data_IF_694986670833
#
_entry.id   IF_694986670833
#
_cell.length_a   1.000
_cell.length_b   1.000
_cell.length_c   1.000
_cell.angle_alpha   90.00
_cell.angle_beta   90.00
_cell.angle_gamma   90.00
#
_symmetry.space_group_name_H-M   'P 1'
#
loop_
_entity.id
_entity.type
_entity.pdbx_description
1 polymer ?
#
# COMPACT_ATOMS: atom_id res chain seq x y z
N UNK A 1 -51.63 52.24 20.09
CA UNK A 1 -50.69 52.35 18.97
C UNK A 1 -49.21 52.79 18.68
N UNK A 2 -49.38 53.92 19.55
CA UNK A 2 -47.51 54.48 19.95
C UNK A 2 -46.63 53.68 20.44
N UNK A 3 -47.36 53.21 21.83
CA UNK A 3 -46.30 52.56 22.39
C UNK A 3 -45.57 51.13 21.78
N UNK A 4 -46.34 50.79 20.59
CA UNK A 4 -45.68 49.02 20.33
C UNK A 4 -44.66 49.74 18.84
N UNK A 5 -44.73 51.07 18.33
CA UNK A 5 -43.71 51.33 17.32
C UNK A 5 -42.40 51.81 17.96
N UNK A 6 -42.40 52.24 19.10
CA UNK A 6 -41.46 52.65 20.28
C UNK A 6 -40.38 51.70 20.77
N UNK A 7 -41.04 50.74 20.98
CA UNK A 7 -40.24 49.42 21.50
C UNK A 7 -39.54 48.70 20.70
N UNK A 8 -40.96 48.53 19.10
CA UNK A 8 -40.05 48.00 17.91
C UNK A 8 -38.85 48.43 17.29
N UNK A 9 -38.91 50.06 17.51
CA UNK A 9 -37.68 50.71 16.99
C UNK A 9 -36.42 50.55 18.22
N UNK A 10 -36.17 50.08 19.14
CA UNK A 10 -35.46 50.19 20.12
C UNK A 10 -34.78 48.43 20.08
N UNK A 11 -35.99 47.38 19.69
CA UNK A 11 -35.24 46.69 19.29
C UNK A 11 -34.19 46.48 18.46
N UNK A 12 -34.89 47.18 17.22
CA UNK A 12 -33.95 47.10 15.85
C UNK A 12 -32.92 47.80 16.02
N UNK A 13 -32.48 48.50 17.12
CA UNK A 13 -31.40 49.51 17.42
C UNK A 13 -30.63 48.68 17.93
N UNK A 14 -30.89 47.92 19.11
CA UNK A 14 -30.12 46.73 19.94
C UNK A 14 -29.74 45.57 19.03
N UNK A 15 -30.56 45.61 18.06
CA UNK A 15 -30.24 44.41 16.95
C UNK A 15 -29.39 44.47 16.06
N UNK A 16 -28.93 46.19 15.82
CA UNK A 16 -28.19 46.91 14.88
C UNK A 16 -26.92 47.25 15.49
N UNK A 17 -26.34 47.60 17.20
CA UNK A 17 -25.58 47.14 17.84
C UNK A 17 -25.35 46.01 18.00
N UNK A 18 -25.85 45.04 18.12
CA UNK A 18 -24.94 43.87 18.16
C UNK A 18 -24.36 42.74 17.01
N UNK A 19 -22.87 43.32 17.20
CA UNK A 19 -22.19 42.05 16.56
C UNK A 19 -22.27 42.46 15.14
N UNK A 20 -21.58 43.48 14.64
CA UNK A 20 -20.07 43.78 13.44
C UNK A 20 -19.18 43.39 14.48
N UNK A 21 -18.69 42.09 15.16
CA UNK A 21 -17.35 42.02 15.63
C UNK A 21 -16.74 41.79 14.21
N UNK A 22 -16.09 42.61 14.10
CA UNK A 22 -15.39 42.61 12.64
C UNK A 22 -14.12 41.93 13.27
N UNK A 23 -13.88 40.78 13.21
CA UNK A 23 -12.99 39.40 13.57
C UNK A 23 -12.08 40.02 13.05
N UNK A 24 -10.85 40.80 13.55
CA UNK A 24 -9.88 41.39 13.22
C UNK A 24 -8.70 40.55 11.98
N UNK A 25 -9.03 41.12 11.00
CA UNK A 25 -8.40 40.49 9.58
C UNK A 25 -6.73 40.13 10.20
N UNK A 26 -6.76 38.89 10.42
CA UNK A 26 -5.28 38.33 10.44
C UNK A 26 -4.49 38.33 9.33
N UNK A 27 -3.59 39.53 9.76
CA UNK A 27 -2.40 40.06 9.09
C UNK A 27 -1.34 39.23 8.76
N UNK A 28 -1.60 38.02 7.70
CA UNK A 28 -0.44 36.64 7.24
C UNK A 28 0.73 37.19 6.88
N UNK A 29 1.00 38.68 7.03
CA UNK A 29 2.29 39.18 6.42
C UNK A 29 3.20 39.21 8.05
N UNK A 30 2.59 39.19 9.04
CA UNK A 30 2.82 38.91 10.20
C UNK A 30 3.56 37.91 10.47
N UNK A 31 3.13 36.90 10.01
CA UNK A 31 3.62 35.64 10.03
C UNK A 31 4.68 34.75 8.76
N UNK A 32 4.41 35.80 7.70
CA UNK A 32 5.25 36.03 6.58
C UNK A 32 7.03 35.05 6.90
N UNK A 33 7.54 35.79 7.51
CA UNK A 33 8.65 35.43 8.69
C UNK A 33 8.69 34.29 9.48
N UNK A 34 7.93 33.63 9.81
CA UNK A 34 7.71 32.34 10.54
C UNK A 34 7.61 31.59 9.78
N UNK A 35 9.06 30.55 9.88
CA UNK A 35 8.97 29.44 9.07
C UNK A 35 8.55 27.71 10.25
N UNK A 36 7.63 27.19 9.77
CA UNK A 36 7.47 26.21 10.12
C UNK A 36 8.56 25.59 10.60
N UNK A 37 8.79 24.64 11.97
CA UNK A 37 9.75 23.69 12.10
C UNK A 37 9.24 22.69 12.78
N UNK A 38 9.80 21.74 12.24
CA UNK A 38 9.75 19.99 12.68
C UNK A 38 10.24 20.21 14.38
N UNK A 39 9.20 19.73 15.65
CA UNK A 39 9.54 19.70 16.90
C UNK A 39 9.52 18.28 17.09
N UNK A 40 9.44 17.41 16.09
CA UNK A 40 9.52 15.64 16.39
C UNK A 40 8.12 15.33 16.85
N UNK A 41 7.89 14.05 16.80
CA UNK A 41 7.41 13.02 17.73
C UNK A 41 8.06 13.05 18.78
N UNK A 42 7.08 13.14 19.80
CA UNK A 42 7.33 12.66 21.56
C UNK A 42 7.87 11.48 21.78
N UNK A 43 6.87 10.14 20.92
CA UNK A 43 7.20 9.04 21.26
C UNK A 43 6.62 8.04 19.99
N UNK A 44 5.85 8.66 19.15
CA UNK A 44 5.35 7.35 18.06
C UNK A 44 5.05 8.56 16.92
N UNK A 45 5.83 8.27 15.78
CA UNK A 45 5.71 8.33 14.23
C UNK A 45 4.12 7.81 13.59
N UNK A 46 3.92 8.45 12.71
CA UNK A 46 2.77 7.87 11.80
C UNK A 46 2.83 6.57 11.29
N UNK A 47 1.97 5.77 10.89
CA UNK A 47 1.72 5.17 9.78
C UNK A 47 2.58 4.76 8.51
N UNK A 48 3.78 3.88 8.34
CA UNK A 48 4.53 3.64 7.17
C UNK A 48 3.85 2.40 6.41
N UNK A 49 3.56 2.80 5.00
CA UNK A 49 2.32 1.95 4.25
C UNK A 49 3.11 1.69 2.63
N UNK A 50 4.02 2.25 2.44
CA UNK A 50 5.05 1.48 1.72
C UNK A 50 6.53 2.07 1.67
N UNK A 51 7.32 0.71 1.45
CA UNK A 51 8.57 1.18 1.38
C UNK A 51 9.19 0.57 -0.23
N UNK A 52 10.33 1.12 -0.49
CA UNK A 52 10.98 0.54 -1.51
C UNK A 52 12.52 1.02 -1.18
N UNK A 53 13.57 0.64 -2.03
CA UNK A 53 15.14 1.45 -2.23
C UNK A 53 16.01 0.37 -3.64
N UNK A 54 17.30 1.07 -3.37
CA UNK A 54 17.71 1.08 -4.81
C UNK A 54 18.67 -0.33 -4.52
N UNK A 55 18.54 -1.40 -4.76
CA UNK A 55 18.78 -2.92 -4.84
C UNK A 55 20.36 -2.51 -4.74
N UNK A 56 20.98 -1.71 -5.87
CA UNK A 56 22.38 -1.28 -6.00
C UNK A 56 22.98 -0.56 -4.94
N UNK A 57 22.60 0.04 -4.79
CA UNK A 57 22.16 1.42 -3.37
C UNK A 57 21.63 1.04 -1.84
N UNK A 58 21.74 0.20 -1.33
CA UNK A 58 20.78 0.24 -0.28
C UNK A 58 19.96 1.68 0.96
N UNK A 59 21.58 2.22 0.81
CA UNK A 59 21.34 4.03 1.50
C UNK A 59 20.14 4.31 1.15
N UNK A 60 20.01 4.30 -0.15
CA UNK A 60 18.68 5.20 -0.87
C UNK A 60 17.76 4.46 -1.00
N UNK A 61 16.43 5.03 0.46
CA UNK A 61 15.82 4.46 0.53
C UNK A 61 14.15 5.25 0.78
N UNK A 62 13.29 4.82 -0.07
CA UNK A 62 12.07 5.46 0.10
C UNK A 62 10.75 4.91 0.80
N UNK A 63 10.42 5.97 1.63
CA UNK A 63 9.17 5.42 2.76
C UNK A 63 8.68 6.60 2.17
N UNK A 64 6.80 5.76 1.83
CA UNK A 64 5.48 5.92 1.91
C UNK A 64 4.61 5.99 3.24
N UNK A 65 3.78 6.89 3.35
CA UNK A 65 3.35 7.29 4.66
C UNK A 65 1.90 7.41 4.49
N UNK A 66 0.91 6.98 5.34
CA UNK A 66 -0.30 7.40 5.46
C UNK A 66 -0.93 8.68 5.05
N UNK A 67 -0.31 9.29 5.83
CA UNK A 67 -1.25 11.02 5.29
C UNK A 67 0.49 12.10 5.84
N UNK A 68 1.47 11.59 5.51
CA UNK A 68 2.31 12.49 5.61
C UNK A 68 3.77 12.48 4.00
N UNK A 69 3.20 11.60 3.15
CA UNK A 69 3.92 12.11 2.02
C UNK A 69 5.17 10.88 1.79
N UNK A 70 5.62 11.55 0.91
CA UNK A 70 6.74 10.06 0.15
C UNK A 70 7.72 11.18 0.85
N UNK A 71 8.85 10.45 1.45
CA UNK A 71 10.19 10.30 2.09
C UNK A 71 11.41 10.05 1.43
N UNK A 72 12.58 10.58 1.05
CA UNK A 72 13.65 9.76 0.53
C UNK A 72 14.57 10.23 1.76
N UNK A 73 15.70 8.53 1.57
CA UNK A 73 16.59 9.09 2.07
C UNK A 73 18.19 8.27 1.46
N UNK A 74 19.07 8.92 1.53
CA UNK A 74 20.48 8.42 1.14
C UNK A 74 21.40 8.19 2.15
N UNK A 75 21.30 7.81 3.22
CA UNK A 75 22.35 7.17 4.12
C UNK A 75 21.34 6.30 5.18
N UNK A 76 21.14 5.30 4.78
CA UNK A 76 20.67 4.08 5.55
C UNK A 76 19.19 4.32 6.35
N UNK A 77 18.36 5.66 6.15
CA UNK A 77 17.62 5.88 7.34
C UNK A 77 18.13 6.70 8.65
N UNK A 78 19.20 7.13 8.26
CA UNK A 78 19.59 8.39 9.22
C UNK A 78 18.65 9.59 9.12
N UNK A 79 18.75 10.40 7.84
CA UNK A 79 18.21 11.69 7.57
C UNK A 79 17.22 10.76 6.40
N UNK A 80 15.82 12.15 6.63
CA UNK A 80 14.97 12.24 5.15
C UNK A 80 14.62 13.61 5.12
N UNK A 81 14.55 13.41 3.52
CA UNK A 81 13.89 14.93 2.82
C UNK A 81 12.28 14.25 2.34
N UNK A 82 11.66 14.87 2.50
CA UNK A 82 10.29 14.96 2.02
C UNK A 82 10.29 15.60 0.27
N UNK A 83 9.74 14.84 -0.18
CA UNK A 83 9.43 14.59 -2.01
C UNK A 83 8.48 14.86 -2.73
N UNK A 84 7.43 15.28 -1.60
CA UNK A 84 5.66 15.21 -1.96
C UNK A 84 4.68 15.98 -1.74
N UNK A 85 5.74 16.95 -0.57
CA UNK A 85 4.92 18.11 0.10
C UNK A 85 3.54 18.76 -1.08
N UNK A 86 3.88 19.09 -2.08
CA UNK A 86 3.85 19.78 -3.16
C UNK A 86 2.20 18.92 -3.77
N UNK A 87 1.80 17.58 -3.48
CA UNK A 87 0.91 17.36 -4.34
C UNK A 87 -0.63 16.86 -3.38
N UNK A 88 -1.32 17.07 -4.40
CA UNK A 88 -2.98 17.05 -3.89
C UNK A 88 -3.14 16.22 -2.56
N UNK A 89 -2.49 15.26 -2.54
CA UNK A 89 -2.68 14.04 -1.64
C UNK A 89 -1.54 13.36 -0.89
N UNK A 90 -1.08 13.21 0.58
CA UNK A 90 0.08 13.04 0.70
C UNK A 90 -0.15 11.56 1.43
N UNK A 91 -0.89 10.95 1.27
CA UNK A 91 -1.12 9.04 1.31
C UNK A 91 -0.80 8.68 0.50
N UNK A 92 0.30 8.31 0.77
CA UNK A 92 1.28 7.27 -0.24
C UNK A 92 0.74 5.56 0.35
N UNK A 93 0.25 4.96 -0.75
CA UNK A 93 -0.07 3.60 -0.69
C UNK A 93 0.83 2.51 -1.33
N UNK A 94 1.87 2.95 -2.61
CA UNK A 94 2.34 2.11 -3.09
C UNK A 94 3.87 3.30 -3.94
N UNK A 95 4.78 2.46 -3.77
CA UNK A 95 6.02 2.98 -4.05
C UNK A 95 6.62 2.08 -5.44
N UNK A 96 7.77 2.50 -6.32
CA UNK A 96 7.94 1.73 -7.18
C UNK A 96 9.35 2.30 -8.09
N UNK A 97 10.15 2.18 -7.68
CA UNK A 97 11.65 2.28 -8.35
C UNK A 97 12.20 1.50 -9.49
N UNK A 98 12.02 2.01 -10.50
CA UNK A 98 12.69 1.75 -11.51
C UNK A 98 14.34 1.12 -11.43
N UNK A 99 14.68 -0.23 -10.75
CA UNK A 99 15.92 -0.67 -10.51
C UNK A 99 17.30 -0.86 -11.25
N UNK A 100 16.78 -0.14 -12.88
CA UNK A 100 17.06 0.15 -13.87
C UNK A 100 18.08 1.22 -13.87
N UNK A 101 16.94 2.21 -13.77
CA UNK A 101 16.97 3.55 -13.68
C UNK A 101 16.36 4.36 -12.79
N UNK A 102 16.94 4.80 -11.85
CA UNK A 102 16.35 5.24 -10.12
C UNK A 102 15.95 6.60 -10.51
N UNK A 103 16.11 7.24 -11.25
CA UNK A 103 15.58 8.73 -12.05
C UNK A 103 14.05 8.63 -12.16
N UNK A 104 13.68 6.99 -12.60
CA UNK A 104 11.84 7.07 -12.80
C UNK A 104 11.47 6.51 -11.50
N UNK A 105 10.43 7.09 -11.26
CA UNK A 105 9.98 6.46 -9.73
C UNK A 105 8.50 6.12 -9.87
N UNK A 106 7.51 5.59 -9.42
CA UNK A 106 6.11 5.39 -9.60
C UNK A 106 5.72 5.21 -7.92
N UNK A 107 4.74 6.34 -7.77
CA UNK A 107 4.14 6.33 -6.41
C UNK A 107 2.42 6.67 -6.72
N UNK A 108 1.67 5.59 -5.78
CA UNK A 108 0.49 5.00 -5.89
C UNK A 108 -0.03 6.13 -4.75
N UNK A 109 -1.18 6.67 -4.51
CA UNK A 109 -1.57 7.04 -3.95
C UNK A 109 -2.80 6.65 -2.68
N UNK A 110 -3.04 6.66 -1.75
CA UNK A 110 -3.95 6.07 -0.91
C UNK A 110 -3.65 4.92 -0.35
N UNK A 111 -3.72 4.71 0.90
CA UNK A 111 -3.53 3.35 1.93
C UNK A 111 -4.08 2.27 1.56
N UNK A 112 -3.65 1.49 1.47
CA UNK A 112 -4.50 0.12 1.18
C UNK A 112 -4.80 -0.33 2.61
N UNK A 113 -4.70 0.28 3.97
CA UNK A 113 -5.24 -0.21 4.99
C UNK A 113 -6.25 0.20 5.63
N UNK A 114 -7.57 -0.40 5.14
CA UNK A 114 -8.82 0.02 5.96
C UNK A 114 -9.62 0.02 7.12
N UNK A 115 -8.66 0.67 8.25
CA UNK A 115 -8.80 0.94 9.41
C UNK A 115 -9.83 1.68 9.62
N UNK A 116 -9.84 2.10 10.88
CA UNK A 116 -11.11 2.79 11.72
C UNK A 116 -10.64 4.25 10.74
N UNK A 117 -9.54 4.97 10.53
CA UNK A 117 -8.84 6.14 10.12
C UNK A 117 -7.84 5.09 8.62
N UNK A 118 -8.59 5.45 7.60
CA UNK A 118 -8.28 5.26 6.20
C UNK A 118 -8.04 6.58 5.34
N UNK A 119 -7.04 6.89 5.03
CA UNK A 119 -6.57 8.43 4.39
C UNK A 119 -6.66 7.94 2.64
N UNK A 120 -7.63 8.47 1.97
CA UNK A 120 -7.91 8.29 0.34
C UNK A 120 -6.61 9.21 -0.51
N UNK A 121 -6.02 8.56 -1.41
CA UNK A 121 -5.62 8.83 -2.37
C UNK A 121 -6.40 9.74 -3.82
N UNK A 122 -5.73 10.05 -4.54
CA UNK A 122 -5.99 10.03 -6.06
C UNK A 122 -5.22 9.79 -6.91
N UNK A 123 -4.87 8.92 -7.20
CA UNK A 123 -4.44 7.66 -8.25
C UNK A 123 -2.56 7.63 -8.03
N UNK A 124 -2.53 7.73 -9.34
CA UNK A 124 -1.06 7.06 -9.90
C UNK A 124 -0.44 8.61 -9.90
N UNK A 125 1.58 8.84 -9.66
CA UNK A 125 2.32 9.71 -10.12
C UNK A 125 3.58 8.76 -10.52
N UNK A 126 4.29 9.70 -11.43
CA UNK A 126 5.75 9.33 -12.00
C UNK A 126 6.35 10.46 -11.94
N UNK A 127 7.96 10.28 -11.44
CA UNK A 127 8.63 11.23 -11.88
C UNK A 127 9.81 10.22 -12.16
N UNK A 128 10.68 11.21 -13.63
CA UNK A 128 11.49 10.92 -14.31
C UNK A 128 12.82 11.95 -14.09
N UNK A 129 13.20 12.33 -12.62
CA UNK A 129 14.06 13.14 -12.02
C UNK A 129 14.26 12.97 -10.86
N UNK A 130 14.17 11.50 -10.32
CA UNK A 130 14.30 11.06 -9.01
C UNK A 130 13.71 11.99 -8.01
N UNK A 131 12.19 12.19 -8.30
CA UNK A 131 11.45 12.46 -7.30
C UNK A 131 11.68 14.07 -7.35
N UNK A 132 12.17 14.90 -8.19
CA UNK A 132 12.22 16.19 -7.64
C UNK A 132 10.77 16.87 -8.53
N UNK A 133 10.51 16.08 -9.40
CA UNK A 133 9.15 16.87 -9.99
C UNK A 133 8.30 15.94 -10.36
N UNK A 134 7.01 15.67 -9.97
CA UNK A 134 5.75 14.59 -10.44
C UNK A 134 4.80 15.19 -11.23
N UNK A 135 4.60 13.66 -12.51
CA UNK A 135 3.66 14.42 -13.08
C UNK A 135 2.32 13.06 -12.66
N UNK A 136 1.32 13.33 -12.89
CA UNK A 136 -0.35 12.64 -12.08
C UNK A 136 -0.41 12.31 -13.46
N UNK A 137 -1.28 10.84 -13.29
CA UNK A 137 -1.26 9.96 -14.64
C UNK A 137 -2.70 9.23 -14.56
N UNK A 138 -3.51 9.92 -14.23
CA UNK A 138 -5.02 9.28 -13.53
C UNK A 138 -5.45 8.30 -12.18
N UNK A 139 -6.43 7.29 -12.20
CA UNK A 139 -6.87 6.19 -11.39
C UNK A 139 -7.00 6.72 -10.46
N UNK A 140 -7.67 8.35 -10.50
CA UNK A 140 -8.02 9.52 -9.02
C UNK A 140 -8.95 8.65 -8.32
N UNK A 141 -10.01 8.15 -9.20
CA UNK A 141 -11.45 7.18 -8.70
C UNK A 141 -10.94 5.99 -7.92
N UNK A 142 -9.60 5.28 -8.52
CA UNK A 142 -9.84 4.01 -7.50
C UNK A 142 -9.45 4.01 -6.21
N UNK A 143 -9.23 5.80 -5.38
CA UNK A 143 -9.22 5.98 -4.10
C UNK A 143 -7.62 5.25 -3.37
N UNK A 144 -7.58 4.16 -3.73
CA UNK A 144 -6.56 3.27 -2.48
C UNK A 144 -5.22 2.36 -3.67
N UNK A 145 -4.15 2.78 -3.99
CA UNK A 145 -3.07 2.19 -4.44
C UNK A 145 -2.62 1.37 -3.77
N UNK A 146 -2.46 0.04 -3.88
CA UNK A 146 -1.67 -0.98 -2.83
C UNK A 146 -0.07 -1.36 -3.48
N UNK A 147 -0.55 -1.75 -4.80
CA UNK A 147 1.08 -2.06 -4.86
C UNK A 147 1.73 -1.46 -6.50
N UNK A 148 2.17 -1.11 -7.18
CA UNK A 148 2.57 -0.97 -8.42
C UNK A 148 4.11 -1.67 -8.37
N UNK A 149 3.96 -2.31 -9.90
CA UNK A 149 4.83 -3.54 -10.36
C UNK A 149 5.37 -2.35 -11.80
N UNK A 150 7.01 -2.67 -11.87
CA UNK A 150 7.29 -2.04 -13.61
C UNK A 150 7.82 -2.95 -14.16
N UNK A 151 7.44 -3.62 -15.04
CA UNK A 151 7.46 -4.38 -15.99
C UNK A 151 9.12 -4.22 -16.17
N UNK A 152 9.94 -5.46 -15.68
CA UNK A 152 11.18 -5.31 -15.79
C UNK A 152 12.28 -5.15 -17.12
N UNK A 153 11.85 -5.71 -18.41
CA UNK A 153 12.05 -5.61 -19.66
C UNK A 153 11.65 -4.44 -20.22
N UNK A 154 10.32 -3.64 -19.55
CA UNK A 154 9.95 -2.62 -20.39
C UNK A 154 9.10 -1.19 -19.63
N UNK A 155 9.77 -0.99 -18.99
CA UNK A 155 9.51 0.43 -17.99
C UNK A 155 8.50 1.12 -18.54
N UNK A 156 7.66 1.58 -19.46
CA UNK A 156 7.04 1.94 -20.03
C UNK A 156 5.27 1.04 -19.81
N UNK A 157 5.52 -0.48 -19.40
CA UNK A 157 4.93 -1.42 -19.09
C UNK A 157 4.55 -1.12 -17.54
N UNK A 158 3.81 -0.93 -16.92
CA UNK A 158 2.98 -0.84 -15.40
C UNK A 158 1.82 -1.47 -14.84
N UNK A 159 1.83 -1.78 -13.86
CA UNK A 159 0.57 -2.90 -13.26
C UNK A 159 0.18 -1.75 -11.73
N UNK A 160 -0.89 -1.97 -11.68
CA UNK A 160 -1.88 -1.30 -10.71
C UNK A 160 -2.65 -1.87 -9.97
N UNK A 161 -2.13 -2.52 -8.78
CA UNK A 161 -3.15 -3.16 -7.84
C UNK A 161 -3.97 -2.06 -7.09
N UNK A 162 -5.39 -1.48 -7.57
CA UNK A 162 -6.24 -0.77 -7.00
C UNK A 162 -7.18 -1.67 -6.26
N UNK A 163 -7.18 -1.11 -5.29
CA UNK A 163 -8.25 -1.62 -3.65
C UNK A 163 -9.97 -0.99 -3.95
N UNK A 164 -9.69 0.30 -4.50
CA UNK A 164 -10.51 0.50 -4.53
C UNK A 164 -11.35 1.87 -3.42
N UNK A 165 -12.34 2.45 -3.12
CA UNK A 165 -12.98 2.82 -1.67
C UNK A 165 -13.51 2.02 -0.99
N UNK A 166 -13.01 2.21 0.38
CA UNK A 166 -13.26 1.40 1.28
C UNK A 166 -15.25 1.51 2.01
N UNK A 167 -15.16 2.50 1.24
CA UNK A 167 -16.75 3.32 1.75
C UNK A 167 -18.07 3.59 0.90
N UNK A 168 -18.04 2.52 -0.57
CA UNK A 168 -18.83 2.86 -1.63
C UNK A 168 -18.27 1.25 -2.71
N UNK A 169 -19.64 1.06 -3.19
CA UNK A 169 -19.55 0.08 -4.29
C UNK A 169 -18.91 1.13 -5.33
N UNK A 170 -17.90 0.38 -6.46
CA UNK A 170 -17.54 1.41 -7.35
C UNK A 170 -16.96 -0.02 -8.22
N UNK A 171 -16.84 1.06 -9.82
CA UNK A 171 -16.15 -0.20 -11.01
C UNK A 171 -14.36 0.30 -10.55
N UNK A 172 -13.90 1.06 -9.71
CA UNK A 172 -12.92 1.43 -9.91
C UNK A 172 -11.62 0.51 -9.21
N UNK A 173 -11.40 -0.13 -8.86
CA UNK A 173 -10.87 -1.35 -8.55
C UNK A 173 -10.25 -2.44 -9.48
N UNK A 174 -9.56 -3.32 -8.85
CA UNK A 174 -8.90 -4.26 -9.32
C UNK A 174 -7.15 -3.96 -10.12
N UNK A 175 -7.27 -4.87 -11.20
CA UNK A 175 -5.79 -4.50 -11.35
C UNK A 175 -5.50 -3.50 -12.71
N UNK A 176 -5.09 -3.16 -13.00
CA UNK A 176 -4.54 -1.78 -14.26
C UNK A 176 -3.50 -1.88 -14.82
N UNK A 177 -3.36 -1.66 -16.30
CA UNK A 177 -2.33 -2.22 -16.88
C UNK A 177 -2.02 -0.74 -17.77
N UNK A 178 -0.97 0.13 -17.96
CA UNK A 178 -0.54 0.83 -19.03
C UNK A 178 0.73 0.02 -19.76
N UNK A 179 0.57 0.25 -21.17
CA UNK A 179 1.45 -0.11 -22.19
C UNK A 179 2.54 1.41 -22.18
N UNK A 180 2.12 2.56 -22.08
CA UNK A 180 2.62 3.57 -22.65
C UNK A 180 2.91 4.74 -21.34
N UNK A 181 3.68 4.28 -20.58
CA UNK A 181 4.32 4.81 -19.32
C UNK A 181 3.01 6.14 -18.72
N UNK A 182 1.83 5.29 -18.60
CA UNK A 182 1.17 5.79 -17.79
C UNK A 182 -0.05 6.84 -18.09
N UNK A 183 0.18 7.10 -19.71
CA UNK A 183 -1.09 7.98 -20.56
C UNK A 183 -2.25 7.16 -20.52
N UNK A 184 -2.35 5.86 -20.89
CA UNK A 184 -3.96 5.40 -20.82
C UNK A 184 -3.29 4.44 -19.80
N UNK A 185 -4.77 3.30 -19.70
CA UNK A 185 -4.99 2.56 -18.50
C UNK A 185 -6.21 2.05 -19.04
N UNK A 186 -5.49 0.35 -18.63
CA UNK A 186 -6.73 -0.67 -19.05
C UNK A 186 -6.97 -1.61 -17.93
N UNK A 187 -8.24 -1.62 -17.45
CA UNK A 187 -8.51 -2.48 -16.38
C UNK A 187 -8.17 -4.24 -16.78
N UNK A 188 -7.44 -4.71 -16.50
CA UNK A 188 -6.99 -5.98 -17.11
C UNK A 188 -7.79 -7.09 -16.35
N UNK A 189 -7.99 -6.78 -14.71
CA UNK A 189 -8.78 -8.05 -13.83
C UNK A 189 -9.83 -6.98 -12.97
N UNK A 190 -10.86 -7.88 -13.06
CA UNK A 190 -12.21 -6.85 -12.10
C UNK A 190 -12.67 -7.84 -12.11
N UNK A 191 -13.40 -7.93 -10.88
CA UNK A 191 -14.66 -9.46 -10.41
C UNK A 191 -15.17 -8.70 -10.16
N UNK A 192 -16.02 -7.70 -9.35
CA UNK A 192 -17.34 -6.67 -9.27
C UNK A 192 -17.18 -5.75 -8.52
N UNK A 193 -17.84 -4.92 -8.14
CA UNK A 193 -17.66 -3.60 -7.52
C UNK A 193 -17.55 -3.70 -6.04
N UNK A 194 -17.33 -4.39 -5.13
CA UNK A 194 -16.68 -4.37 -4.18
C UNK A 194 -15.47 -5.30 -4.17
N UNK A 195 -15.12 -5.92 -4.76
CA UNK A 195 -13.74 -6.75 -4.59
C UNK A 195 -12.68 -5.76 -5.23
N UNK A 196 -11.72 -5.49 -4.85
CA UNK A 196 -10.55 -5.04 -5.45
C UNK A 196 -9.18 -5.47 -5.35
N UNK A 197 -7.84 -5.23 -5.78
CA UNK A 197 -6.76 -5.91 -5.70
C UNK A 197 -6.30 -5.66 -4.73
N UNK A 198 -5.74 -6.35 -3.54
CA UNK A 198 -5.24 -6.53 -2.35
C UNK A 198 -3.25 -6.76 -2.56
N UNK A 199 -3.54 -7.69 -3.26
CA UNK A 199 -1.85 -8.08 -3.27
C UNK A 199 -1.15 -8.19 -5.05
N UNK A 200 -0.59 -7.50 -5.81
CA UNK A 200 0.34 -8.72 -6.94
C UNK A 200 1.54 -8.63 -7.10
N UNK A 201 2.14 -9.78 -7.09
CA UNK A 201 3.77 -10.02 -7.17
C UNK A 201 3.92 -10.76 -9.19
N UNK A 202 5.22 -10.57 -9.43
CA UNK A 202 5.17 -10.62 -10.55
C UNK A 202 6.65 -11.84 -10.78
N UNK A 203 6.81 -12.23 -11.55
CA UNK A 203 7.76 -13.70 -11.20
C UNK A 203 8.65 -12.82 -12.16
N UNK A 204 10.07 -12.70 -11.21
CA UNK A 204 11.04 -11.94 -11.96
C UNK A 204 11.63 -12.35 -12.85
N UNK A 205 11.95 -14.30 -13.59
CA UNK A 205 12.07 -14.74 -14.30
C UNK A 205 11.26 -15.02 -15.62
N UNK A 206 9.80 -14.73 -15.46
CA UNK A 206 8.58 -14.65 -16.37
C UNK A 206 7.97 -13.22 -16.16
N UNK A 207 7.71 -12.06 -16.68
CA UNK A 207 6.78 -10.83 -16.12
C UNK A 207 5.60 -11.20 -16.59
N UNK A 208 5.80 -12.08 -17.55
CA UNK A 208 4.09 -12.40 -17.93
C UNK A 208 3.25 -13.01 -16.94
N UNK A 209 4.04 -13.83 -16.12
CA UNK A 209 3.21 -14.71 -15.17
C UNK A 209 3.31 -13.55 -13.34
N UNK A 210 1.71 -13.49 -13.32
CA UNK A 210 1.50 -12.83 -12.46
C UNK A 210 0.68 -13.76 -11.57
N UNK A 211 0.70 -13.64 -10.19
CA UNK A 211 -0.31 -13.73 -9.02
C UNK A 211 -1.26 -12.75 -8.46
N UNK A 212 -2.14 -12.50 -8.48
CA UNK A 212 -3.30 -11.58 -7.74
C UNK A 212 -4.11 -11.78 -6.92
N UNK A 213 -4.12 -11.55 -5.37
CA UNK A 213 -5.00 -11.77 -4.59
C UNK A 213 -5.91 -10.80 -4.75
N UNK A 214 -7.23 -10.90 -4.66
CA UNK A 214 -8.35 -10.02 -4.94
C UNK A 214 -9.58 -10.32 -3.67
N UNK A 215 -9.39 -9.26 -3.22
CA UNK A 215 -10.49 -8.94 -2.14
C UNK A 215 -11.70 -8.30 -2.04
N UNK A 216 -12.64 -8.76 -1.10
CA UNK A 216 -13.54 -8.19 -1.25
C UNK A 216 -14.08 -7.94 0.41
N UNK A 217 -14.14 -6.22 0.03
CA UNK A 217 -14.05 -5.73 1.85
C UNK A 217 -15.13 -4.14 2.09
N UNK A 218 -16.04 -3.91 3.07
CA UNK A 218 -16.56 -3.10 2.84
C UNK A 218 -16.57 -2.57 4.02
N UNK A 219 -17.05 -0.67 4.51
CA UNK A 219 -16.49 -0.45 5.47
C UNK A 219 -17.73 0.22 6.02
N UNK A 220 -18.62 0.44 7.44
CA UNK A 220 -19.90 1.17 7.39
C UNK A 220 -19.18 2.00 8.70
N UNK A 221 -19.59 2.98 8.99
CA UNK A 221 -19.01 3.57 10.11
C UNK A 221 -19.03 3.03 11.57
N UNK A 222 -19.78 1.67 11.71
CA UNK A 222 -20.11 1.33 13.25
C UNK A 222 -19.70 -0.36 12.57
N UNK A 223 -19.29 -1.00 11.11
CA UNK A 223 -18.97 -2.00 11.17
C UNK A 223 -18.00 -2.74 10.30
N UNK A 224 -17.33 -3.35 9.57
CA UNK A 224 -16.38 -3.90 8.50
C UNK A 224 -16.41 -5.48 8.55
N UNK A 225 -16.13 -5.46 7.18
CA UNK A 225 -16.83 -7.17 6.22
C UNK A 225 -15.06 -7.50 5.80
N UNK A 226 -14.36 -8.13 6.22
CA UNK A 226 -13.30 -8.63 5.51
C UNK A 226 -13.69 -9.64 4.66
N UNK A 227 -13.57 -10.00 3.56
CA UNK A 227 -14.37 -11.16 2.51
C UNK A 227 -15.44 -11.37 2.21
N UNK A 228 -15.93 -12.28 0.94
CA UNK A 228 -16.82 -12.63 0.08
C UNK A 228 -16.57 -13.31 -0.95
N UNK A 229 -17.87 -13.35 -1.63
CA UNK A 229 -17.55 -14.21 -2.73
C UNK A 229 -16.43 -14.11 -3.62
N UNK A 230 -16.49 -12.65 -4.04
CA UNK A 230 -15.59 -12.00 -4.87
C UNK A 230 -13.93 -12.30 -4.45
N UNK A 231 -13.69 -12.42 -3.31
CA UNK A 231 -11.98 -12.81 -2.88
C UNK A 231 -11.43 -13.81 -3.83
N UNK A 232 -10.13 -14.07 -3.97
CA UNK A 232 -9.56 -15.06 -4.57
C UNK A 232 -8.62 -14.71 -4.64
N UNK A 233 -7.58 -15.68 -5.44
CA UNK A 233 -6.45 -15.89 -5.99
C UNK A 233 -6.39 -16.02 -7.00
N UNK A 234 -5.70 -15.39 -7.96
CA UNK A 234 -5.82 -15.49 -9.75
C UNK A 234 -4.62 -15.29 -9.97
N UNK A 235 -4.17 -16.59 -11.11
CA UNK A 235 -3.00 -16.56 -11.73
C UNK A 235 -2.70 -16.00 -13.20
N UNK A 236 -2.12 -15.60 -14.02
CA UNK A 236 -2.10 -15.25 -15.28
C UNK A 236 -0.73 -15.33 -15.68
N UNK A 237 -0.42 -16.21 -16.48
CA UNK A 237 0.74 -16.60 -17.52
C UNK A 237 1.23 -15.63 -19.10
N UNK A 238 0.15 -14.65 -19.48
CA UNK A 238 0.21 -13.96 -20.21
C UNK A 238 0.24 -12.76 -20.54
N UNK A 239 0.79 -11.85 -19.33
CA UNK A 239 0.71 -10.39 -18.53
C UNK A 239 -0.58 -9.88 -18.43
N UNK A 240 -1.83 -10.62 -18.08
CA UNK A 240 -3.13 -10.31 -17.59
C UNK A 240 -3.80 -10.24 -18.58
N UNK A 241 -3.72 -10.86 -19.85
CA UNK A 241 -4.75 -10.87 -21.00
C UNK A 241 -6.07 -11.77 -20.29
N UNK A 242 -5.43 -12.97 -19.89
CA UNK A 242 -6.25 -14.21 -19.26
C UNK A 242 -5.66 -14.15 -17.80
N UNK A 243 -6.92 -14.98 -17.31
CA UNK A 243 -6.70 -15.52 -15.64
C UNK A 243 -7.44 -16.53 -15.34
N UNK A 244 -6.66 -17.05 -14.48
CA UNK A 244 -7.31 -18.32 -14.09
C UNK A 244 -7.82 -18.24 -12.62
N UNK A 245 -8.52 -18.66 -12.29
CA UNK A 245 -9.12 -18.31 -10.17
C UNK A 245 -8.57 -19.71 -9.64
N UNK A 246 -7.90 -20.07 -8.67
CA UNK A 246 -7.35 -20.28 -8.06
C UNK A 246 -8.37 -21.23 -7.05
N UNK A 247 -8.58 -22.33 -6.76
CA UNK A 247 -9.83 -22.80 -5.31
C UNK A 247 -9.25 -23.87 -4.60
N UNK A 248 -10.23 -24.29 -3.71
CA UNK A 248 -10.26 -24.99 -2.72
C UNK A 248 -9.71 -26.87 -3.50
N UNK A 249 -10.07 -27.12 -4.72
CA UNK A 249 -9.60 -27.79 -5.48
C UNK A 249 -7.84 -27.96 -5.65
N UNK A 250 -7.30 -26.35 -6.06
CA UNK A 250 -6.23 -26.47 -6.10
C UNK A 250 -5.24 -26.34 -4.84
N UNK A 251 -6.12 -26.80 -3.46
CA UNK A 251 -5.44 -26.88 -2.13
C UNK A 251 -5.59 -25.39 -1.34
N UNK A 252 -6.24 -24.37 -1.79
CA UNK A 252 -6.97 -23.45 -1.28
C UNK A 252 -7.74 -23.45 0.13
N UNK A 253 -8.45 -22.68 0.70
CA UNK A 253 -9.10 -23.05 2.00
C UNK A 253 -10.99 -23.13 1.22
N UNK A 254 -11.36 -23.90 1.69
CA UNK A 254 -13.04 -23.84 1.36
C UNK A 254 -13.78 -22.81 1.87
N UNK A 255 -14.83 -22.51 1.14
CA UNK A 255 -16.33 -20.98 1.64
C UNK A 255 -14.87 -19.86 1.48
N UNK A 256 -15.99 -18.83 2.01
CA UNK A 256 -15.41 -17.38 1.50
C UNK A 256 -13.87 -17.04 2.19
N UNK A 257 -12.54 -16.28 1.35
CA UNK A 257 -11.61 -15.71 1.59
C UNK A 257 -11.82 -14.25 1.99
N UNK A 258 -11.00 -13.73 2.73
CA UNK A 258 -10.74 -12.67 2.99
C UNK A 258 -9.53 -11.97 2.26
N UNK A 259 -8.91 -11.20 3.44
CA UNK A 259 -7.11 -10.52 2.46
C UNK A 259 -6.48 -11.98 2.40
N UNK A 260 -6.03 -11.48 1.21
CA UNK A 260 -4.52 -12.84 1.11
C UNK A 260 -3.24 -12.03 0.50
N UNK A 261 -2.65 -11.57 1.47
CA UNK A 261 -0.87 -11.66 1.47
C UNK A 261 0.07 -12.51 0.40
N UNK A 262 0.92 -11.69 -0.34
CA UNK A 262 1.31 -12.95 -1.36
C UNK A 262 3.05 -12.52 -1.12
N UNK A 263 4.03 -13.34 -0.96
CA UNK A 263 5.77 -13.42 -1.55
C UNK A 263 6.03 -14.34 -2.51
N UNK A 264 6.90 -14.19 -3.18
CA UNK A 264 6.92 -15.02 -4.23
C UNK A 264 8.96 -15.12 -3.75
N UNK A 265 9.40 -15.95 -3.97
CA UNK A 265 11.19 -16.42 -3.77
C UNK A 265 11.94 -16.03 -5.02
N UNK A 266 12.44 -14.76 -5.12
CA UNK A 266 13.37 -14.37 -6.15
C UNK A 266 14.11 -15.71 -7.06
N UNK A 267 14.66 -16.08 -6.30
CA UNK A 267 16.22 -16.94 -6.52
C UNK A 267 15.28 -18.25 -6.92
N UNK A 268 13.76 -18.74 -6.29
CA UNK A 268 13.15 -19.72 -7.08
C UNK A 268 11.20 -19.40 -7.43
N UNK A 269 11.24 -19.01 -7.96
CA UNK A 269 9.85 -18.45 -8.27
C UNK A 269 8.85 -19.22 -8.48
N UNK A 270 9.35 -20.96 -8.10
CA UNK A 270 8.11 -21.99 -7.97
C UNK A 270 8.03 -22.10 -7.16
N UNK A 271 8.18 -21.39 -5.64
CA UNK A 271 8.04 -21.09 -4.38
C UNK A 271 7.01 -19.63 -4.24
N UNK A 272 5.87 -20.28 -3.54
CA UNK A 272 5.28 -18.63 -3.84
C UNK A 272 4.08 -18.91 -2.03
N UNK A 273 3.98 -17.72 -1.26
CA UNK A 273 3.51 -18.30 -0.15
C UNK A 273 2.30 -17.16 0.38
N UNK A 274 1.80 -18.02 0.56
CA UNK A 274 0.03 -17.06 0.73
C UNK A 274 -0.32 -17.29 1.70
N UNK A 275 -0.48 -15.93 2.62
CA UNK A 275 -1.15 -15.92 4.20
C UNK A 275 -2.61 -15.39 3.45
N UNK A 276 -3.82 -16.44 3.83
CA UNK A 276 -4.76 -16.59 3.79
C UNK A 276 -5.98 -16.46 4.84
N UNK A 277 -6.77 -14.79 4.86
CA UNK A 277 -7.96 -15.52 5.84
C UNK A 277 -9.01 -16.10 5.44
N UNK A 278 -9.29 -16.99 6.03
CA UNK A 278 -10.70 -17.47 6.20
C UNK A 278 -10.86 -18.26 7.31
N UNK A 279 -12.09 -18.72 7.33
CA UNK A 279 -12.67 -19.20 8.46
C UNK A 279 -11.40 -19.97 9.05
N UNK A 280 -10.73 -20.64 9.02
CA UNK A 280 -9.39 -20.96 9.82
C UNK A 280 -8.19 -19.93 9.04
N UNK A 281 -7.61 -19.06 9.48
CA UNK A 281 -6.70 -18.66 8.66
C UNK A 281 -5.17 -19.79 8.66
N UNK A 282 -4.89 -19.41 7.46
CA UNK A 282 -3.71 -20.60 7.24
C UNK A 282 -2.68 -19.35 6.23
N UNK A 283 -1.27 -20.36 6.54
CA UNK A 283 -0.03 -20.18 5.55
C UNK A 283 -0.07 -21.26 4.59
N UNK A 284 0.12 -20.53 3.67
CA UNK A 284 -0.19 -21.94 2.81
C UNK A 284 1.44 -21.30 1.60
N UNK A 285 1.99 -22.46 1.12
CA UNK A 285 3.14 -22.62 0.31
C UNK A 285 2.60 -23.82 -1.41
N UNK A 286 2.70 -22.88 -2.59
CA UNK A 286 3.42 -23.86 -3.48
C UNK A 286 4.93 -23.74 -3.88
N UNK A 287 5.40 -25.52 -4.79
CA UNK A 287 6.01 -25.40 -4.96
C UNK A 287 6.00 -25.42 -6.44
N UNK A 288 5.18 -25.05 -7.56
CA UNK A 288 4.78 -25.05 -8.79
C UNK A 288 4.29 -23.38 -9.53
N UNK A 289 5.08 -21.88 -9.05
CA UNK A 289 4.64 -21.20 -9.31
C UNK A 289 3.02 -20.43 -8.91
N UNK A 290 2.53 -21.07 -7.78
CA UNK A 290 1.10 -20.57 -7.91
C UNK A 290 0.32 -21.64 -8.25
N UNK A 291 0.15 -22.52 -8.76
CA UNK A 291 -0.81 -23.24 -9.22
C UNK A 291 -1.54 -24.40 -8.44
N UNK A 292 -0.88 -24.85 -7.87
CA UNK A 292 -1.41 -25.73 -6.81
C UNK A 292 -0.77 -25.44 -4.79
N UNK A 293 -1.05 -25.30 -3.81
CA UNK A 293 -1.05 -24.94 -2.28
C UNK A 293 -1.25 -26.34 -1.42
N UNK A 294 -0.33 -26.08 -1.00
CA UNK A 294 -0.32 -26.99 0.34
C UNK A 294 -0.22 -25.71 1.67
N UNK A 295 -1.18 -26.54 2.56
CA UNK A 295 -1.12 -25.54 4.08
C UNK A 295 0.22 -25.75 4.48
N UNK A 296 0.92 -25.06 5.37
CA UNK A 296 2.29 -25.14 6.49
C UNK A 296 2.31 -25.22 7.26
N UNK A 297 0.82 -24.00 7.74
CA UNK A 297 1.09 -23.40 9.12
C UNK A 297 -0.29 -22.18 9.39
N UNK A 298 -0.73 -22.40 10.57
CA UNK A 298 -2.15 -22.45 10.88
C UNK A 298 -1.75 -21.74 12.76
N UNK A 299 -0.86 -21.43 13.08
CA UNK A 299 -0.40 -20.89 14.39
C UNK A 299 0.85 -19.90 14.21
N UNK A 300 1.03 -18.89 15.05
CA UNK A 300 1.80 -18.11 15.18
C UNK A 300 2.44 -16.92 13.53
N UNK A 301 1.16 -17.26 12.92
CA UNK A 301 1.28 -16.27 11.60
C UNK A 301 0.56 -14.76 11.56
N UNK A 302 0.59 -14.22 12.68
CA UNK A 302 0.34 -13.19 12.47
C UNK A 302 -1.28 -13.05 13.14
N UNK A 303 -1.57 -11.48 13.16
CA UNK A 303 -2.77 -10.92 13.47
C UNK A 303 -3.30 -10.22 12.92
N UNK A 304 -4.55 -10.05 12.74
CA UNK A 304 -5.92 -9.10 12.15
C UNK A 304 -5.25 -9.30 10.78
N UNK A 305 -5.81 -10.05 9.80
CA UNK A 305 -5.39 -10.51 8.31
C UNK A 305 -6.05 -9.46 7.33
N UNK A 306 -6.90 -8.98 8.11
CA UNK A 306 -7.22 -7.98 6.95
C UNK A 306 -6.65 -6.47 7.02
N UNK A 307 -5.65 -6.64 7.81
CA UNK A 307 -4.82 -4.95 8.25
C UNK A 307 -3.36 -5.56 7.97
N UNK A 308 -3.36 -6.95 7.94
CA UNK A 308 -1.43 -7.38 8.09
C UNK A 308 -1.93 -8.53 7.03
N UNK A 309 -0.67 -8.65 6.28
CA UNK A 309 -0.53 -9.36 4.97
C UNK A 309 0.60 -9.70 4.85
N UNK A 310 1.68 -8.75 4.94
CA UNK A 310 2.74 -8.22 4.04
C UNK A 310 3.72 -9.18 4.63
N UNK A 311 4.39 -10.44 3.54
CA UNK A 311 5.27 -11.44 3.54
C UNK A 311 6.18 -10.68 2.73
N UNK A 312 7.64 -11.61 2.71
CA UNK A 312 8.71 -11.51 2.27
C UNK A 312 9.62 -12.64 2.35
N UNK A 313 10.75 -12.83 1.23
CA UNK A 313 10.96 -14.06 1.27
C UNK A 313 12.25 -13.55 0.61
N UNK A 314 13.64 -14.12 1.74
CA UNK A 314 15.13 -14.38 1.22
C UNK A 314 15.03 -14.18 -0.29
N UNK A 315 15.65 -13.35 -0.46
CA UNK A 315 15.91 -13.71 -2.59
C UNK A 315 17.46 -14.76 -2.47
N UNK A 316 17.98 -15.47 -1.45
CA UNK A 316 18.88 -16.62 -1.41
C UNK A 316 18.82 -17.60 -0.76
N UNK A 317 17.41 -17.48 -0.53
CA UNK A 317 16.92 -18.69 0.82
C UNK A 317 15.11 -18.71 0.58
N UNK A 318 15.03 -19.39 -0.14
CA UNK A 318 13.05 -20.04 -0.39
C UNK A 318 12.39 -20.28 0.28
N UNK A 319 13.17 -20.76 1.77
CA UNK A 319 13.05 -20.92 3.23
C UNK A 319 12.62 -20.27 4.19
N UNK A 320 13.58 -18.85 4.04
CA UNK A 320 13.15 -17.51 4.74
C UNK A 320 12.52 -16.97 4.60
N UNK A 321 11.38 -16.91 4.88
CA UNK A 321 10.19 -15.96 5.42
C UNK A 321 10.16 -14.94 6.46
N UNK A 322 10.13 -14.07 6.18
CA UNK A 322 9.79 -12.55 7.33
C UNK A 322 7.79 -12.65 7.04
N UNK A 323 7.36 -12.38 7.73
CA UNK A 323 6.20 -12.44 8.16
C UNK A 323 5.80 -11.22 9.01
N UNK A 324 5.24 -10.33 8.32
CA UNK A 324 4.78 -8.79 9.12
C UNK A 324 3.75 -8.54 9.66
N UNK A 325 3.64 -8.08 10.61
CA UNK A 325 2.17 -7.78 11.21
C UNK A 325 2.61 -6.52 13.03
N UNK A 326 2.13 -7.00 13.92
CA UNK A 326 1.94 -5.95 14.71
C UNK A 326 3.72 -6.79 15.46
N UNK A 327 3.89 -7.45 14.87
CA UNK A 327 5.76 -8.10 15.39
C UNK A 327 6.38 -8.08 13.58
N UNK A 328 7.95 -7.91 13.81
CA UNK A 328 8.12 -8.81 12.87
C UNK A 328 8.75 -10.31 12.95
N UNK A 329 8.38 -11.58 12.47
CA UNK A 329 8.97 -12.68 12.76
C UNK A 329 9.83 -13.23 11.72
N UNK A 330 10.40 -14.16 12.02
CA UNK A 330 11.03 -15.29 10.93
C UNK A 330 10.91 -16.51 11.13
N UNK A 331 10.53 -17.25 9.83
CA UNK A 331 11.21 -18.76 9.65
C UNK A 331 12.13 -18.58 8.73
N UNK A 332 12.67 -19.92 9.38
CA UNK A 332 13.71 -20.56 8.45
C UNK A 332 13.43 -21.92 7.94
N UNK A 333 12.25 -22.47 7.95
CA UNK A 333 11.93 -23.77 7.79
C UNK A 333 10.78 -23.71 6.27
N UNK A 334 10.39 -22.62 5.55
CA UNK A 334 9.52 -22.64 4.85
C UNK A 334 7.96 -22.24 5.58
N UNK A 335 8.11 -21.44 6.50
CA UNK A 335 6.77 -20.97 7.40
C UNK A 335 6.19 -22.19 8.05
N UNK A 336 6.69 -22.95 8.27
CA UNK A 336 6.45 -24.15 9.43
C UNK A 336 6.19 -23.59 10.52
N UNK A 337 7.48 -22.74 11.01
CA UNK A 337 7.61 -22.37 12.42
C UNK A 337 7.87 -21.19 12.28
N UNK A 338 7.92 -19.85 13.29
CA UNK A 338 8.07 -18.48 13.47
C UNK A 338 8.53 -18.17 14.60
N UNK A 339 9.58 -17.23 14.63
CA UNK A 339 10.34 -16.55 16.09
C UNK A 339 10.85 -15.51 15.65
N UNK A 340 10.61 -14.88 16.59
CA UNK A 340 11.28 -13.49 16.90
C UNK A 340 12.41 -13.15 16.89
N UNK A 341 13.09 -12.68 16.04
CA UNK A 341 14.62 -12.33 15.62
C UNK A 341 15.16 -11.69 16.63
N UNK A 342 16.37 -11.83 17.08
CA UNK A 342 16.79 -10.71 17.91
C UNK A 342 16.99 -9.21 17.69
N UNK A 343 17.13 -8.18 18.35
CA UNK A 343 17.18 -6.97 17.80
C UNK A 343 15.74 -6.05 17.22
N UNK A 344 15.09 -6.84 17.23
CA UNK A 344 13.08 -7.02 16.19
C UNK A 344 12.44 -6.86 17.22
N UNK A 345 12.50 -6.91 18.37
CA UNK A 345 11.80 -6.71 19.32
C UNK A 345 10.33 -6.33 19.41
N UNK A 346 9.49 -6.64 20.17
CA UNK A 346 8.43 -6.05 20.29
C UNK A 346 7.72 -4.64 20.71
N UNK A 347 7.69 -3.62 19.71
CA UNK A 347 7.76 -2.05 20.22
C UNK A 347 6.94 -1.20 18.75
N UNK A 348 7.30 -1.38 17.57
CA UNK A 348 7.34 -0.92 16.75
C UNK A 348 6.04 -1.11 15.46
N UNK A 349 5.11 -0.37 15.45
CA UNK A 349 4.16 -0.52 14.22
C UNK A 349 4.49 -0.78 12.86
N UNK A 350 5.19 -1.73 12.45
CA UNK A 350 5.60 -1.76 11.51
C UNK A 350 4.53 -2.75 9.68
N UNK A 351 4.13 -1.11 9.18
CA UNK A 351 2.92 -2.01 8.20
C UNK A 351 3.64 -2.44 6.63
N UNK A 352 4.71 -2.33 6.81
CA UNK A 352 5.67 -2.34 5.23
C UNK A 352 7.15 -3.28 5.69
N UNK A 353 8.17 -3.78 5.09
CA UNK A 353 9.16 -4.59 5.03
C UNK A 353 9.53 -4.29 3.41
N UNK A 354 10.94 -4.59 3.53
CA UNK A 354 11.89 -4.41 2.21
C UNK A 354 12.64 -5.58 2.61
N UNK A 355 12.97 -6.41 1.90
CA UNK A 355 14.11 -7.57 2.36
C UNK A 355 15.45 -7.60 0.94
N UNK A 356 15.97 -6.75 1.82
CA UNK A 356 17.33 -7.12 0.07
C UNK A 356 18.47 -8.28 0.47
N UNK A 357 18.52 -8.77 -0.86
CA UNK A 357 19.72 -9.72 -0.80
C UNK A 357 20.77 -9.08 -0.21
N UNK A 358 21.78 -9.79 0.37
CA UNK A 358 22.99 -9.36 0.85
C UNK A 358 24.40 -9.07 -0.53
N UNK A 359 24.93 -8.15 -0.25
CA UNK A 359 26.39 -8.21 -1.53
C UNK A 359 26.95 -8.80 -1.74
N UNK A 360 27.19 -8.96 -3.21
CA UNK A 360 28.01 -10.44 -3.61
C UNK A 360 29.33 -10.09 -2.90
N UNK A 361 29.96 -11.38 -2.54
CA UNK A 361 31.35 -11.17 -1.79
C UNK A 361 32.14 -10.73 -3.30
N UNK A 362 32.71 -9.64 -2.85
CA UNK A 362 33.71 -9.10 -3.63
C UNK A 362 34.93 -10.36 -3.81
N UNK A 363 35.44 -10.75 -4.75
CA UNK A 363 36.21 -11.94 -4.68
C UNK A 363 37.64 -10.77 -4.23
N UNK A 364 38.25 -11.61 -3.42
CA UNK A 364 39.46 -10.97 -2.42
C UNK A 364 40.31 -11.50 -3.74
N UNK A 365 41.21 -10.80 -3.78
CA UNK A 365 42.42 -10.54 -4.61
C UNK A 365 43.92 -10.41 -3.65
#
# INVERSE_FOLDING_TARGET
MHSYLFRSLLLLVLLGCSTAALAQQLDMALFGNMKPRNIGPAATSGRVTAIDALHANPDIIYVGTASGGLWKSEGGGVGWVPLFDEQKSLSIGAIAINQANPDVIWVGTGEGNPRNSQNNGNGVYRSLDGGKSWQHLGLEKTSNIHRIIIHKNNPEVVYVSALGTAWGDTKDRGVYRTKDGGKSWEQILFVNNRTGASDLIVDPANPNKMLVAMWEYRRWPWFFTSGGPGSGLYVTQDGGNTWTRRTDKDGLPEGELGKIGLALAPGNPKIVYALVEAKKNALYRSEDGGLKWNKVNDKDIGDRPFYYADLAVDPTNENRLYNVFSNVTVSEDGGKTFYHPAGLGPGAWRPSLLVDPPPEPQPHL
#
